data_IF_730252738641
#
_entry.id   IF_730252738641
#
_cell.length_a   1.000
_cell.length_b   1.000
_cell.length_c   1.000
_cell.angle_alpha   90.00
_cell.angle_beta   90.00
_cell.angle_gamma   90.00
#
_symmetry.space_group_name_H-M   'P 1'
#
loop_
_entity.id
_entity.type
_entity.pdbx_description
1 polymer ?
#
# COMPACT_ATOMS: atom_id res chain seq x y z
N UNK A 1 23.33 7.36 -17.59
CA UNK A 1 24.15 6.68 -18.07
C UNK A 1 24.72 6.21 -16.79
N UNK A 2 25.39 7.13 -16.09
CA UNK A 2 26.50 7.08 -14.91
C UNK A 2 26.53 6.10 -13.60
N UNK A 3 24.72 5.76 -13.56
CA UNK A 3 24.40 5.05 -12.44
C UNK A 3 24.25 3.23 -12.82
N UNK A 4 24.26 3.14 -14.42
CA UNK A 4 24.02 1.89 -14.67
C UNK A 4 25.15 1.08 -15.85
N UNK A 5 26.47 2.17 -15.47
CA UNK A 5 27.41 1.68 -16.08
C UNK A 5 27.75 1.58 -17.80
N UNK A 6 28.20 0.77 -18.29
CA UNK A 6 28.92 0.49 -19.54
C UNK A 6 27.44 -0.04 -20.37
N UNK A 7 26.66 -0.61 -19.85
CA UNK A 7 25.60 -1.06 -20.50
C UNK A 7 24.27 -0.09 -20.42
N UNK A 8 24.65 0.87 -20.14
CA UNK A 8 23.24 1.45 -19.72
C UNK A 8 22.16 1.92 -21.27
N UNK A 9 23.21 1.74 -22.32
CA UNK A 9 22.69 1.72 -24.04
C UNK A 9 22.02 0.48 -24.16
N UNK A 10 22.33 -0.62 -23.91
CA UNK A 10 21.93 -2.09 -24.31
C UNK A 10 20.53 -1.79 -23.33
N UNK A 11 20.38 -1.25 -22.03
CA UNK A 11 19.34 -1.43 -20.90
C UNK A 11 18.30 -0.64 -21.72
N UNK A 12 18.71 0.83 -22.23
CA UNK A 12 17.77 1.78 -22.40
C UNK A 12 17.23 1.17 -23.83
N UNK A 13 17.97 0.71 -24.55
CA UNK A 13 17.37 0.39 -26.04
C UNK A 13 16.79 -1.15 -25.32
N UNK A 14 16.92 -2.06 -24.85
CA UNK A 14 15.92 -3.01 -24.86
C UNK A 14 14.06 -2.92 -23.44
N UNK A 15 14.68 -1.69 -22.66
CA UNK A 15 13.47 -0.78 -21.92
C UNK A 15 12.73 -0.15 -23.05
N UNK A 16 13.14 -0.01 -24.33
CA UNK A 16 12.34 0.86 -25.22
C UNK A 16 11.42 -0.08 -26.43
N UNK A 17 11.93 -1.58 -26.34
CA UNK A 17 11.37 -2.41 -27.39
C UNK A 17 9.42 -2.89 -26.84
N UNK A 18 8.79 -3.11 -27.79
CA UNK A 18 7.82 -3.28 -27.83
C UNK A 18 6.90 -4.21 -28.36
N UNK A 19 5.62 -5.32 -27.51
CA UNK A 19 5.10 -6.43 -28.17
C UNK A 19 5.36 -7.29 -26.83
N UNK A 20 5.07 -8.74 -27.17
CA UNK A 20 4.77 -9.56 -26.40
C UNK A 20 6.03 -10.54 -25.78
N UNK A 21 7.24 -10.85 -26.73
CA UNK A 21 8.23 -11.46 -26.90
C UNK A 21 9.27 -10.21 -26.61
N UNK A 22 8.90 -8.57 -26.54
CA UNK A 22 9.56 -7.96 -25.86
C UNK A 22 9.55 -7.48 -24.32
N UNK A 23 8.49 -8.68 -23.41
CA UNK A 23 8.14 -8.35 -22.06
C UNK A 23 9.48 -9.00 -21.36
N UNK A 24 9.73 -10.35 -21.74
CA UNK A 24 11.02 -11.13 -21.10
C UNK A 24 12.05 -10.10 -20.89
N UNK A 25 12.58 -9.39 -22.40
CA UNK A 25 13.32 -8.87 -22.48
C UNK A 25 13.94 -7.66 -21.68
N UNK A 26 12.40 -6.91 -21.74
CA UNK A 26 11.83 -6.31 -20.96
C UNK A 26 12.71 -5.91 -19.28
N UNK A 27 11.74 -7.49 -18.82
CA UNK A 27 12.10 -7.72 -17.76
C UNK A 27 13.70 -7.77 -16.64
N UNK A 28 14.38 -8.51 -17.52
CA UNK A 28 15.76 -8.68 -17.93
C UNK A 28 16.54 -7.72 -17.84
N UNK A 29 16.21 -6.83 -18.66
CA UNK A 29 16.81 -5.43 -18.64
C UNK A 29 16.64 -4.48 -17.16
N UNK A 30 15.23 -4.06 -16.61
CA UNK A 30 15.03 -3.90 -15.81
C UNK A 30 15.63 -4.52 -14.54
N UNK A 31 15.67 -5.90 -14.31
CA UNK A 31 16.79 -6.21 -13.44
C UNK A 31 17.70 -6.19 -13.63
N UNK A 32 18.64 -6.01 -14.64
CA UNK A 32 20.20 -6.03 -14.65
C UNK A 32 20.02 -4.36 -14.47
N UNK A 33 19.24 -3.63 -14.66
CA UNK A 33 19.87 -2.20 -14.28
C UNK A 33 19.12 -1.83 -12.71
N UNK A 34 18.13 -2.37 -12.29
CA UNK A 34 17.47 -2.24 -10.92
C UNK A 34 18.95 -2.98 -9.91
N UNK A 35 19.49 -4.32 -10.70
CA UNK A 35 20.89 -4.85 -9.15
C UNK A 35 21.93 -3.95 -9.41
N UNK A 36 22.21 -3.58 -10.97
CA UNK A 36 23.46 -2.84 -11.37
C UNK A 36 22.99 -1.29 -10.11
N UNK A 37 21.97 -0.94 -9.34
CA UNK A 37 22.68 0.26 -8.74
C UNK A 37 22.08 -0.34 -7.86
N UNK A 38 21.32 -1.52 -6.54
CA UNK A 38 21.33 -1.83 -5.96
C UNK A 38 22.44 -2.61 -5.04
N UNK A 39 23.47 -3.26 -6.27
CA UNK A 39 24.64 -3.73 -5.41
C UNK A 39 25.85 -2.92 -5.87
N UNK A 40 25.74 -1.39 -6.17
CA UNK A 40 26.86 -0.22 -5.89
C UNK A 40 27.53 0.12 -4.71
N UNK A 41 28.67 0.03 -5.02
CA UNK A 41 29.24 0.52 -4.17
C UNK A 41 28.48 1.70 -3.22
N UNK A 42 28.54 2.01 -1.84
CA UNK A 42 28.08 2.87 -0.96
C UNK A 42 28.49 4.78 -1.38
N UNK A 43 30.00 4.63 -1.39
CA UNK A 43 30.51 5.92 -1.67
C UNK A 43 30.09 6.04 -3.06
N UNK A 44 30.08 5.20 -3.85
CA UNK A 44 29.63 5.85 -5.09
C UNK A 44 28.51 6.28 -5.53
N UNK A 45 27.75 5.10 -4.84
CA UNK A 45 26.02 5.47 -4.89
C UNK A 45 25.64 7.06 -3.80
N UNK A 46 26.36 7.42 -3.00
CA UNK A 46 26.60 8.55 -2.72
C UNK A 46 26.84 10.26 -3.33
N UNK A 47 28.04 9.46 -4.09
CA UNK A 47 28.55 10.46 -4.68
C UNK A 47 27.96 11.12 -6.10
N UNK A 48 27.29 10.11 -6.59
CA UNK A 48 25.94 10.28 -7.66
C UNK A 48 24.68 10.66 -7.19
N UNK A 49 24.21 10.71 -6.12
CA UNK A 49 23.34 11.43 -5.28
C UNK A 49 23.52 12.79 -5.09
N UNK A 50 24.80 13.16 -4.46
CA UNK A 50 25.04 14.41 -4.22
C UNK A 50 25.41 15.36 -5.90
N UNK A 51 25.76 14.65 -6.89
CA UNK A 51 25.41 14.83 -8.15
C UNK A 51 23.98 15.64 -8.45
N UNK A 52 23.36 14.44 -8.65
CA UNK A 52 21.88 14.31 -9.24
C UNK A 52 21.21 15.54 -8.24
N UNK A 53 21.52 15.61 -6.76
CA UNK A 53 20.97 16.60 -5.96
C UNK A 53 20.95 18.20 -6.42
N UNK A 54 22.67 18.25 -6.31
CA UNK A 54 22.67 19.29 -7.18
C UNK A 54 22.15 20.09 -8.32
N UNK A 55 22.55 19.20 -9.35
CA UNK A 55 21.68 19.49 -10.96
C UNK A 55 20.38 19.77 -10.29
N UNK A 56 19.67 19.16 -9.60
CA UNK A 56 18.02 19.27 -9.50
C UNK A 56 17.89 20.70 -8.57
N UNK A 57 18.58 20.94 -7.67
CA UNK A 57 18.46 21.87 -6.84
C UNK A 57 18.93 23.55 -7.80
N UNK A 58 19.89 23.54 -8.55
CA UNK A 58 20.20 24.58 -9.46
C UNK A 58 19.00 24.63 -10.77
N UNK A 59 18.15 23.78 -10.70
CA UNK A 59 16.95 23.81 -11.62
C UNK A 59 15.76 24.61 -10.84
N UNK A 60 15.20 25.90 -11.60
CA UNK A 60 14.17 26.13 -11.23
C UNK A 60 12.84 25.03 -10.69
N UNK A 61 12.60 25.50 -9.32
CA UNK A 61 10.91 24.37 -8.60
C UNK A 61 10.43 24.44 -9.63
N UNK A 62 9.56 24.90 -10.62
CA UNK A 62 8.83 25.14 -10.92
C UNK A 62 8.82 23.74 -12.15
N UNK A 63 10.35 23.85 -12.90
CA UNK A 63 10.66 22.73 -13.88
C UNK A 63 10.51 21.77 -13.51
N UNK A 64 11.01 20.90 -12.23
CA UNK A 64 11.03 19.80 -11.67
C UNK A 64 9.75 19.10 -11.24
N UNK A 65 9.61 17.92 -12.20
CA UNK A 65 8.65 16.97 -12.22
C UNK A 65 8.73 16.36 -10.74
N UNK A 66 7.28 15.65 -10.46
CA UNK A 66 6.87 15.21 -9.03
C UNK A 66 8.11 14.28 -8.47
N UNK A 67 8.82 13.32 -9.54
CA UNK A 67 9.77 12.63 -9.26
C UNK A 67 11.06 12.91 -8.87
N UNK A 68 11.44 13.83 -9.52
CA UNK A 68 12.84 15.26 -8.61
C UNK A 68 12.53 15.59 -7.41
N UNK A 69 11.06 15.99 -7.35
CA UNK A 69 11.08 16.34 -5.65
C UNK A 69 11.12 15.66 -4.94
N UNK A 70 10.10 14.48 -5.15
CA UNK A 70 10.47 13.36 -4.11
C UNK A 70 11.60 13.17 -4.11
N UNK A 71 12.98 12.87 -5.31
CA UNK A 71 14.44 12.37 -4.73
C UNK A 71 14.82 13.31 -4.26
N UNK A 72 14.85 14.72 -4.06
CA UNK A 72 15.44 15.84 -3.30
C UNK A 72 14.72 15.74 -1.96
N UNK A 73 13.49 15.17 -1.33
CA UNK A 73 12.62 15.32 -0.56
C UNK A 73 13.40 13.43 0.26
N UNK A 74 13.66 12.94 -0.41
CA UNK A 74 14.21 11.42 0.14
C UNK A 74 15.39 11.79 0.46
N UNK A 75 16.63 12.12 -0.49
CA UNK A 75 17.81 12.95 0.44
C UNK A 75 17.66 13.77 1.61
N UNK A 76 16.77 14.58 1.65
CA UNK A 76 16.70 14.95 3.06
C UNK A 76 16.46 14.13 3.94
N UNK A 77 15.67 13.55 3.86
CA UNK A 77 14.91 12.28 4.97
C UNK A 77 16.17 11.07 5.03
N UNK A 78 16.87 10.72 4.26
CA UNK A 78 17.73 9.78 4.00
C UNK A 78 18.89 9.81 3.01
N UNK A 79 19.84 10.93 3.43
CA UNK A 79 21.18 11.36 3.12
C UNK A 79 21.71 10.31 2.28
N UNK A 80 21.98 10.17 0.76
CA UNK A 80 22.82 9.09 0.33
C UNK A 80 22.68 7.96 0.33
N UNK A 81 21.09 7.64 0.50
CA UNK A 81 20.70 6.18 0.29
C UNK A 81 20.19 5.77 -0.67
N UNK A 82 20.92 4.72 -1.40
CA UNK A 82 20.38 3.97 -2.86
C UNK A 82 18.91 3.79 -3.32
N UNK A 83 17.88 3.36 -1.94
CA UNK A 83 16.84 3.78 -1.97
C UNK A 83 16.04 5.57 -2.66
N UNK A 84 16.66 6.32 -2.71
CA UNK A 84 16.38 7.73 -3.52
C UNK A 84 16.23 7.23 -5.05
N UNK A 85 17.40 6.40 -5.81
CA UNK A 85 17.68 5.74 -6.70
C UNK A 85 16.48 4.79 -7.41
N UNK A 86 15.69 3.98 -6.18
CA UNK A 86 14.39 3.25 -6.37
C UNK A 86 13.27 4.31 -7.30
N UNK A 87 13.49 5.51 -6.23
CA UNK A 87 11.95 6.22 -6.88
C UNK A 87 12.20 6.67 -8.39
N UNK A 88 12.94 6.44 -9.33
CA UNK A 88 12.43 6.59 -10.49
C UNK A 88 12.58 4.76 -11.57
N UNK A 89 12.51 3.99 -10.71
CA UNK A 89 11.93 2.31 -10.66
C UNK A 89 10.56 1.66 -10.30
N UNK A 90 10.18 2.70 -9.40
CA UNK A 90 8.86 2.49 -9.26
C UNK A 90 7.84 3.55 -9.06
N UNK A 91 6.73 3.23 -9.25
CA UNK A 91 5.51 4.21 -9.44
C UNK A 91 5.14 5.01 -8.15
N UNK A 92 5.11 5.71 -8.88
CA UNK A 92 5.02 7.45 -7.48
C UNK A 92 2.96 7.93 -7.56
N UNK A 93 2.82 7.16 -6.53
CA UNK A 93 1.17 7.44 -6.55
C UNK A 93 0.81 8.06 -5.52
N UNK A 94 -0.37 8.50 -5.51
CA UNK A 94 -1.07 9.38 -4.31
C UNK A 94 -2.39 8.88 -4.43
N UNK A 95 -2.71 7.93 -2.99
CA UNK A 95 -4.19 7.86 -2.95
C UNK A 95 -5.38 8.70 -2.63
N UNK A 96 -6.38 9.26 -2.60
CA UNK A 96 -7.20 10.00 -2.12
C UNK A 96 -7.69 8.90 -0.95
N UNK A 97 -8.69 9.72 -0.22
CA UNK A 97 -9.35 9.63 0.55
C UNK A 97 -10.21 8.49 0.28
N UNK A 98 -10.59 7.35 0.54
CA UNK A 98 -11.38 6.03 -0.20
C UNK A 98 -10.75 5.27 -0.86
N UNK A 99 -9.22 5.46 -1.54
CA UNK A 99 -8.84 4.64 -1.92
C UNK A 99 -7.81 3.83 -1.69
N UNK A 100 -7.66 2.70 -2.27
CA UNK A 100 -6.79 1.51 -1.31
C UNK A 100 -6.00 0.65 -2.84
N UNK A 101 -4.93 0.13 -2.40
CA UNK A 101 -4.44 -0.50 -3.18
C UNK A 101 -3.64 -1.63 -2.58
N UNK A 102 -4.03 -3.15 -3.63
CA UNK A 102 -3.47 -4.20 -2.60
C UNK A 102 -1.85 -4.42 -3.40
N UNK A 103 -0.80 -4.73 -2.83
CA UNK A 103 0.17 -4.75 -2.76
C UNK A 103 1.06 -6.68 -2.75
N UNK A 104 1.37 -7.34 -4.11
CA UNK A 104 1.40 -8.20 -4.42
C UNK A 104 2.90 -8.87 -3.64
N UNK A 105 2.95 -10.25 -3.10
CA UNK A 105 4.01 -11.15 -3.18
C UNK A 105 5.68 -10.40 -4.11
N UNK A 106 6.86 -10.10 -3.54
CA UNK A 106 7.76 -9.65 -4.26
C UNK A 106 7.84 -8.81 -5.33
N UNK A 107 7.03 -7.62 -4.66
CA UNK A 107 6.65 -6.55 -5.14
C UNK A 107 7.34 -5.30 -4.37
N UNK A 108 8.35 -4.17 -4.61
CA UNK A 108 9.11 -3.53 -3.95
C UNK A 108 8.32 -2.37 -3.33
N UNK A 109 7.97 -1.99 -2.45
CA UNK A 109 6.74 -0.32 -2.04
C UNK A 109 7.57 0.50 -1.05
N UNK A 110 7.05 1.76 -0.71
CA UNK A 110 7.48 2.63 0.33
C UNK A 110 6.02 3.28 0.56
N UNK A 111 5.87 3.15 1.95
CA UNK A 111 5.06 4.35 2.06
C UNK A 111 5.72 5.39 2.37
N UNK A 112 5.21 6.63 1.81
CA UNK A 112 5.91 7.67 2.11
C UNK A 112 5.61 9.31 2.93
N UNK A 113 4.47 8.79 2.85
CA UNK A 113 3.44 10.01 3.50
C UNK A 113 1.99 10.12 3.80
N UNK A 114 1.23 10.57 4.85
CA UNK A 114 -0.09 10.08 4.93
C UNK A 114 -0.35 9.46 6.11
N UNK A 115 -1.92 8.75 6.18
CA UNK A 115 -2.25 8.42 7.13
C UNK A 115 -2.88 6.98 6.67
N UNK A 116 -2.99 5.99 6.48
CA UNK A 116 -3.74 4.59 6.02
C UNK A 116 -4.47 3.78 7.07
N UNK A 117 -5.01 2.46 6.84
CA UNK A 117 -5.26 1.16 7.03
C UNK A 117 -4.19 0.15 6.63
N UNK A 118 -3.80 -0.32 7.23
CA UNK A 118 -3.23 -1.29 6.77
C UNK A 118 -3.44 -2.77 7.30
N UNK A 119 -4.11 -3.70 5.92
CA UNK A 119 -4.01 -5.00 6.54
C UNK A 119 -3.17 -5.97 5.82
N UNK A 120 -2.83 -6.72 6.54
CA UNK A 120 -1.93 -8.07 5.91
C UNK A 120 -2.07 -9.38 6.78
N UNK A 121 -1.33 -10.33 5.78
CA UNK A 121 -1.46 -11.36 6.18
C UNK A 121 -0.49 -11.40 7.75
N UNK A 122 -0.59 -12.53 8.53
CA UNK A 122 -0.14 -12.67 9.55
C UNK A 122 1.67 -12.92 9.66
N UNK A 123 2.56 -12.12 8.68
CA UNK A 123 4.21 -12.42 8.72
C UNK A 123 4.76 -10.71 8.98
N UNK A 124 5.96 -11.35 9.36
CA UNK A 124 6.57 -10.46 9.84
C UNK A 124 8.18 -10.41 8.29
N UNK A 125 8.23 -11.13 7.86
CA UNK A 125 8.78 -11.30 6.86
C UNK A 125 8.84 -10.13 5.52
N UNK A 126 9.83 -9.50 5.84
CA UNK A 126 10.77 -8.08 5.14
C UNK A 126 11.73 -7.98 5.01
N UNK A 127 11.85 -8.01 3.16
CA UNK A 127 13.32 -7.79 2.96
C UNK A 127 13.37 -6.23 2.16
N UNK A 128 14.53 -5.96 2.59
CA UNK A 128 14.63 -4.21 2.76
C UNK A 128 15.20 -3.85 1.34
N UNK A 129 14.56 -2.83 0.27
CA UNK A 129 15.22 -2.07 -1.13
C UNK A 129 16.09 -0.67 -0.71
N UNK A 130 16.01 -0.16 0.47
CA UNK A 130 16.49 1.25 0.97
C UNK A 130 15.59 1.99 1.37
N UNK A 131 15.99 3.07 2.08
CA UNK A 131 15.33 4.07 2.45
C UNK A 131 15.61 3.51 4.24
N UNK A 132 16.53 3.29 4.68
CA UNK A 132 16.29 2.28 5.41
C UNK A 132 18.24 1.90 5.86
N UNK A 133 18.67 2.58 7.84
CA UNK A 133 19.48 2.37 8.38
C UNK A 133 19.84 0.75 8.69
N UNK A 134 18.61 0.23 8.30
CA UNK A 134 18.92 -1.44 8.65
C UNK A 134 19.39 -2.13 7.48
N UNK A 135 19.97 -3.90 7.49
CA UNK A 135 20.78 -4.15 6.68
C UNK A 135 19.37 -4.47 5.94
N UNK A 136 20.37 -4.87 4.27
CA UNK A 136 19.81 -4.86 3.77
C UNK A 136 20.15 -6.27 2.89
N UNK A 137 19.76 -7.27 2.75
CA UNK A 137 19.60 -8.43 1.70
C UNK A 137 19.74 -8.37 0.34
N UNK A 138 20.73 -7.75 -0.48
CA UNK A 138 20.23 -7.09 -1.62
C UNK A 138 20.56 -8.43 -2.80
N UNK A 139 20.86 -9.53 -2.72
CA UNK A 139 21.31 -10.61 -3.68
C UNK A 139 19.61 -11.68 -3.62
N UNK A 140 19.56 -11.67 -2.25
CA UNK A 140 17.61 -11.77 -1.91
C UNK A 140 16.76 -11.12 -2.54
N UNK A 141 16.57 -9.70 -2.56
CA UNK A 141 15.80 -9.07 -3.15
C UNK A 141 15.48 -8.98 -4.35
N UNK A 142 17.06 -9.00 -5.30
CA UNK A 142 17.35 -8.95 -6.79
C UNK A 142 16.83 -10.06 -7.19
N UNK A 143 16.84 -11.06 -6.60
CA UNK A 143 16.57 -12.26 -6.95
C UNK A 143 14.78 -13.29 -6.60
N UNK A 144 14.31 -12.39 -5.45
CA UNK A 144 12.68 -12.50 -5.20
C UNK A 144 11.80 -11.78 -6.36
N UNK A 145 12.20 -10.87 -6.45
CA UNK A 145 11.58 -9.48 -7.08
C UNK A 145 10.84 -10.39 -8.75
N UNK A 146 9.71 -9.70 -8.76
CA UNK A 146 8.56 -10.24 -9.89
C UNK A 146 8.89 -9.48 -11.39
N UNK A 147 9.45 -8.57 -11.19
CA UNK A 147 9.83 -7.67 -12.24
C UNK A 147 9.37 -7.10 -13.47
N UNK A 148 7.65 -7.27 -12.85
CA UNK A 148 6.64 -7.01 -13.69
C UNK A 148 6.69 -5.42 -13.76
N UNK A 149 5.74 -5.16 -14.67
CA UNK A 149 5.79 -3.48 -15.25
C UNK A 149 4.33 -3.40 -14.97
N UNK A 150 3.85 -2.10 -14.67
CA UNK A 150 2.33 -1.64 -14.88
C UNK A 150 2.48 -0.76 -13.73
N UNK A 151 0.96 -0.16 -13.89
CA UNK A 151 0.72 0.60 -12.47
C UNK A 151 -0.41 -0.34 -11.82
N UNK A 152 -0.09 -0.12 -10.29
CA UNK A 152 -0.50 -0.89 -9.28
C UNK A 152 -2.24 -0.34 -9.55
N UNK A 153 -3.34 -1.34 -9.37
CA UNK A 153 -4.54 -1.29 -9.61
C UNK A 153 -5.10 -0.60 -7.63
N UNK A 154 -5.72 0.67 -8.47
CA UNK A 154 -6.66 1.56 -7.70
C UNK A 154 -7.73 1.09 -6.95
N UNK A 155 -7.96 0.35 -5.90
CA UNK A 155 -9.48 -0.35 -5.60
C UNK A 155 -10.53 1.23 -5.09
N UNK A 156 -11.64 1.42 -5.22
CA UNK A 156 -12.37 2.40 -5.18
C UNK A 156 -13.69 2.26 -4.04
N UNK A 157 -13.60 0.77 -3.25
CA UNK A 157 -14.31 0.64 -2.98
C UNK A 157 -15.95 -0.30 -3.58
N UNK A 158 -16.37 -1.19 -3.60
CA UNK A 158 -17.69 -1.81 -4.22
C UNK A 158 -19.02 -1.42 -3.47
N UNK A 159 -19.52 -1.19 -3.56
CA UNK A 159 -21.14 -0.36 -2.82
C UNK A 159 -21.37 -1.81 -2.41
N UNK A 160 -22.01 -2.21 -0.95
CA UNK A 160 -22.40 -3.40 -1.38
C UNK A 160 -24.13 -2.81 -0.24
N UNK A 161 -24.95 -4.05 -1.42
CA UNK A 161 -26.84 -3.73 -1.34
C UNK A 161 -27.06 -2.49 -2.06
N UNK A 162 -25.85 -2.41 -3.01
CA UNK A 162 -26.77 -1.20 -3.80
C UNK A 162 -26.41 0.63 -3.18
N UNK A 163 -26.84 1.09 -2.58
CA UNK A 163 -26.50 2.74 -2.62
C UNK A 163 -26.40 2.76 -0.95
N UNK A 164 -25.86 1.69 -0.28
CA UNK A 164 -25.45 1.57 1.32
C UNK A 164 -24.83 2.99 1.67
N UNK A 165 -24.27 2.41 3.13
CA UNK A 165 -23.41 3.19 3.60
C UNK A 165 -22.06 2.15 3.48
N UNK A 166 -22.06 1.09 3.12
CA UNK A 166 -21.18 -0.09 3.05
C UNK A 166 -20.39 -0.34 2.03
N UNK A 167 -19.10 0.05 1.73
CA UNK A 167 -18.26 -0.53 0.77
C UNK A 167 -17.07 -1.35 0.87
N UNK A 168 -17.13 -2.16 0.34
CA UNK A 168 -16.28 -3.73 0.49
C UNK A 168 -14.94 -3.33 -0.51
N UNK A 169 -13.83 -3.55 -0.46
CA UNK A 169 -12.06 -3.53 -0.94
C UNK A 169 -11.75 -5.05 -1.17
N UNK A 170 -11.96 -5.31 -1.87
CA UNK A 170 -11.61 -6.96 -2.36
C UNK A 170 -9.86 -7.42 -3.24
N UNK A 171 -9.49 -7.36 -2.38
CA UNK A 171 -8.16 -7.83 -2.78
C UNK A 171 -7.94 -9.28 -3.89
N UNK A 172 -7.05 -9.41 -4.78
CA UNK A 172 -6.94 -10.73 -5.43
C UNK A 172 -5.91 -11.77 -4.97
N UNK A 173 -6.52 -12.17 -2.97
CA UNK A 173 -6.05 -12.81 -2.22
C UNK A 173 -7.16 -13.75 -1.21
N UNK A 174 -6.90 -14.36 -0.40
CA UNK A 174 -7.79 -14.99 -0.14
C UNK A 174 -7.43 -14.52 1.66
N UNK A 175 -6.51 -14.54 2.06
CA UNK A 175 -6.86 -14.37 3.33
C UNK A 175 -7.43 -12.98 4.14
N UNK A 176 -7.70 -11.84 3.58
CA UNK A 176 -8.26 -10.69 4.13
C UNK A 176 -9.23 -9.93 3.27
N UNK A 177 -10.08 -9.14 3.43
CA UNK A 177 -10.65 -8.12 2.78
C UNK A 177 -11.28 -6.71 3.74
N UNK A 178 -11.14 -5.77 3.11
CA UNK A 178 -11.19 -4.53 4.30
C UNK A 178 -12.54 -3.94 3.61
N UNK A 179 -13.57 -3.74 4.83
CA UNK A 179 -14.58 -2.68 4.32
C UNK A 179 -14.79 -1.05 5.12
N UNK A 180 -15.02 -0.11 4.59
CA UNK A 180 -15.90 1.01 5.03
C UNK A 180 -17.05 0.79 5.51
N UNK A 181 -17.78 1.58 6.13
CA UNK A 181 -18.82 2.12 6.63
C UNK A 181 -18.75 3.67 7.45
N UNK A 182 -19.80 4.23 6.70
CA UNK A 182 -19.42 5.48 6.82
C UNK A 182 -21.43 5.87 6.85
N UNK A 183 -21.44 6.36 8.11
CA UNK A 183 -22.86 6.69 8.90
C UNK A 183 -22.47 8.30 9.13
N UNK A 184 -23.87 8.73 9.04
CA UNK A 184 -24.17 10.13 9.41
C UNK A 184 -24.77 10.27 10.92
N UNK A 185 -24.86 10.91 11.37
CA UNK A 185 -25.44 11.12 12.82
C UNK A 185 -26.71 10.79 12.66
N UNK A 186 -26.98 9.99 13.80
CA UNK A 186 -28.15 9.29 14.05
C UNK A 186 -28.77 8.18 12.87
N UNK A 187 -28.03 8.00 12.37
CA UNK A 187 -28.08 6.64 11.27
C UNK A 187 -27.54 5.33 12.17
N UNK A 188 -28.22 4.54 11.76
CA UNK A 188 -28.02 3.12 12.40
C UNK A 188 -27.98 2.19 10.71
N UNK A 189 -27.71 1.20 11.25
CA UNK A 189 -27.30 -0.03 10.04
C UNK A 189 -27.45 -1.37 10.46
N UNK A 190 -27.46 -2.52 10.07
CA UNK A 190 -27.36 -4.13 10.51
C UNK A 190 -26.42 -4.48 9.33
N UNK A 191 -25.08 -5.05 9.97
CA UNK A 191 -24.28 -5.35 8.91
C UNK A 191 -24.28 -7.01 9.20
N UNK A 192 -25.32 -7.27 7.68
CA UNK A 192 -25.37 -8.77 7.35
C UNK A 192 -24.44 -9.29 6.07
N UNK A 193 -24.25 -8.36 5.67
CA UNK A 193 -23.76 -8.57 4.32
C UNK A 193 -21.90 -9.48 4.72
N UNK A 194 -21.41 -9.45 5.94
CA UNK A 194 -19.75 -9.73 6.04
C UNK A 194 -19.87 -10.58 6.98
N UNK A 195 -19.24 -11.63 6.84
CA UNK A 195 -19.28 -13.28 7.16
C UNK A 195 -17.90 -13.04 8.07
N UNK A 196 -17.63 -14.13 8.97
CA UNK A 196 -16.61 -14.31 9.98
C UNK A 196 -16.04 -13.21 10.76
N UNK A 197 -15.03 -13.89 11.55
CA UNK A 197 -14.40 -12.59 12.67
C UNK A 197 -14.15 -11.45 12.00
N UNK A 198 -14.79 -10.28 12.68
CA UNK A 198 -14.62 -9.08 12.09
C UNK A 198 -13.76 -8.27 13.28
N UNK A 199 -12.95 -7.43 12.80
CA UNK A 199 -11.90 -6.31 13.66
C UNK A 199 -12.90 -5.17 12.88
N UNK A 200 -12.73 -4.45 13.86
CA UNK A 200 -13.74 -2.83 13.53
C UNK A 200 -13.09 -1.66 13.82
N UNK A 201 -12.41 -1.28 13.45
CA UNK A 201 -11.77 0.38 14.24
C UNK A 201 -12.61 1.51 13.61
N UNK A 202 -12.69 2.21 14.89
CA UNK A 202 -13.80 3.29 14.90
C UNK A 202 -12.52 4.61 14.37
N UNK A 203 -12.21 4.79 13.10
CA UNK A 203 -11.37 5.72 12.63
C UNK A 203 -11.97 7.03 12.80
N UNK A 204 -13.14 7.41 13.07
CA UNK A 204 -13.64 8.80 13.10
C UNK A 204 -15.27 8.33 13.61
N UNK A 205 -15.29 9.87 14.80
CA UNK A 205 -16.84 9.35 15.16
C UNK A 205 -17.42 8.90 16.37
N UNK A 206 -18.60 8.40 16.67
CA UNK A 206 -19.04 8.05 18.29
C UNK A 206 -20.25 7.91 18.11
N UNK A 207 -20.59 6.80 18.66
CA UNK A 207 -21.50 6.08 18.51
C UNK A 207 -22.25 4.85 19.51
N UNK A 208 -22.50 3.74 18.88
CA UNK A 208 -22.70 2.42 19.63
C UNK A 208 -22.35 1.23 18.67
N UNK A 209 -22.12 0.42 19.06
CA UNK A 209 -21.43 -1.03 18.60
C UNK A 209 -22.81 -2.03 19.06
N UNK A 210 -23.76 -2.85 18.31
CA UNK A 210 -23.97 -4.08 19.44
C UNK A 210 -24.70 -5.30 18.49
N UNK A 211 -23.95 -6.53 19.22
CA UNK A 211 -23.51 -7.52 18.55
C UNK A 211 -24.63 -8.59 19.20
N UNK A 212 -25.09 -9.75 18.44
CA UNK A 212 -25.97 -10.55 18.75
C UNK A 212 -25.50 -12.11 18.38
N UNK A 213 -25.58 -13.24 19.41
CA UNK A 213 -25.18 -14.58 18.66
C UNK A 213 -26.65 -14.63 18.11
N UNK A 214 -26.27 -15.55 17.00
CA UNK A 214 -27.57 -16.18 16.50
C UNK A 214 -28.07 -17.60 17.26
N UNK A 215 -27.37 -18.23 17.89
CA UNK A 215 -27.25 -19.46 18.42
C UNK A 215 -28.43 -19.71 19.98
N UNK A 216 -27.98 -18.60 20.71
CA UNK A 216 -28.39 -19.21 22.78
C UNK A 216 -29.20 -17.86 22.88
N UNK A 217 -29.99 -17.76 23.14
CA UNK A 217 -29.96 -16.28 23.83
C UNK A 217 -29.84 -14.98 23.83
N UNK A 218 -30.38 -14.28 23.18
CA UNK A 218 -30.45 -12.59 22.45
C UNK A 218 -29.39 -11.94 24.02
N UNK A 219 -27.89 -12.43 24.06
CA UNK A 219 -27.06 -11.61 24.79
C UNK A 219 -26.64 -10.17 24.00
N UNK A 220 -27.22 -9.30 23.38
CA UNK A 220 -26.84 -8.18 22.92
C UNK A 220 -25.55 -7.36 23.80
N UNK A 221 -24.41 -7.77 23.16
CA UNK A 221 -23.64 -6.91 23.44
C UNK A 221 -23.51 -5.74 22.97
N UNK A 222 -23.53 -4.38 23.89
CA UNK A 222 -23.13 -3.23 23.65
C UNK A 222 -22.41 -2.73 24.19
N UNK A 223 -21.70 -2.00 23.30
CA UNK A 223 -20.48 -1.17 23.63
C UNK A 223 -20.52 0.08 22.88
N UNK A 224 -20.43 1.31 23.64
CA UNK A 224 -19.63 2.28 23.15
C UNK A 224 -18.90 2.41 22.30
N UNK A 225 -18.57 3.45 21.02
CA UNK A 225 -17.43 3.17 20.27
C UNK A 225 -17.13 4.93 20.32
N UNK A 226 -15.65 5.12 20.18
CA UNK A 226 -15.34 6.42 19.85
C UNK A 226 -14.10 6.57 18.73
N UNK A 227 -13.69 7.20 18.53
CA UNK A 227 -12.29 7.64 17.79
C UNK A 227 -11.33 6.73 18.29
N UNK A 228 -10.79 6.05 17.64
CA UNK A 228 -9.58 5.00 18.21
C UNK A 228 -10.05 3.59 18.87
N UNK A 229 -11.07 3.44 19.53
CA UNK A 229 -11.53 2.08 19.86
C UNK A 229 -11.65 1.45 18.45
N UNK A 230 -11.19 -0.25 18.83
CA UNK A 230 -11.05 -0.92 18.04
C UNK A 230 -11.94 -2.58 18.72
N UNK A 231 -13.12 -3.55 18.14
CA UNK A 231 -13.85 -4.34 18.62
C UNK A 231 -13.24 -5.30 17.57
N UNK A 232 -13.83 -6.77 18.60
CA UNK A 232 -13.50 -7.79 18.13
C UNK A 232 -14.80 -8.33 17.99
N UNK A 233 -15.76 -8.76 16.87
CA UNK A 233 -16.70 -9.61 16.71
C UNK A 233 -16.26 -10.94 16.02
N UNK A 234 -16.85 -11.96 16.78
CA UNK A 234 -16.11 -13.06 16.95
C UNK A 234 -17.60 -13.47 15.41
N UNK A 235 -17.20 -14.93 14.67
CA UNK A 235 -17.84 -15.14 13.89
C UNK A 235 -19.61 -15.25 14.43
N UNK A 236 -20.91 -15.90 13.18
CA UNK A 236 -21.56 -16.08 13.51
C UNK A 236 -22.50 -14.84 14.46
N UNK A 237 -22.04 -13.89 14.74
CA UNK A 237 -22.69 -12.62 15.65
C UNK A 237 -23.15 -11.58 14.06
N UNK A 238 -24.55 -11.09 14.18
CA UNK A 238 -24.60 -10.10 13.68
C UNK A 238 -24.27 -8.95 14.20
N UNK A 239 -23.77 -7.64 13.60
CA UNK A 239 -23.24 -6.69 13.92
C UNK A 239 -24.38 -5.11 13.42
N UNK A 240 -24.72 -4.69 14.44
CA UNK A 240 -25.33 -2.92 14.59
C UNK A 240 -24.49 -2.33 14.98
N UNK A 241 -24.82 -0.83 14.08
CA UNK A 241 -23.82 -0.14 14.46
C UNK A 241 -24.91 1.27 14.14
N UNK A 242 -24.98 2.22 15.60
CA UNK A 242 -25.53 3.38 15.18
C UNK A 242 -24.60 4.50 15.55
N UNK A 243 -24.76 5.54 14.82
CA UNK A 243 -23.62 6.68 15.13
C UNK A 243 -24.51 8.03 15.56
N UNK A 244 -23.85 8.51 16.56
CA UNK A 244 -24.70 9.53 17.22
C UNK A 244 -23.88 11.22 17.21
N UNK A 245 -22.05 10.87 16.37
CA UNK A 245 -21.96 11.84 15.42
C UNK A 245 -21.71 11.06 13.75
N UNK A 246 -21.49 12.29 13.01
CA UNK A 246 -21.02 11.64 11.66
C UNK A 246 -19.92 10.46 12.22
N UNK A 247 -19.56 8.85 11.33
CA UNK A 247 -18.47 8.21 12.01
C UNK A 247 -18.03 7.30 10.76
N UNK A 248 -16.85 7.21 10.65
CA UNK A 248 -16.16 6.63 9.45
C UNK A 248 -15.63 5.01 9.94
N UNK A 249 -15.61 4.00 9.95
CA UNK A 249 -15.52 2.62 10.38
C UNK A 249 -14.18 2.03 9.34
N UNK A 250 -13.43 1.41 9.66
CA UNK A 250 -12.77 0.14 8.98
C UNK A 250 -13.29 -1.21 9.45
N UNK A 251 -13.57 -2.35 8.61
CA UNK A 251 -14.00 -3.12 9.42
C UNK A 251 -12.75 -4.47 8.04
N UNK A 252 -11.88 -5.26 8.83
CA UNK A 252 -11.46 -5.81 8.73
C UNK A 252 -12.20 -7.44 9.00
N UNK A 253 -12.47 -8.14 7.54
CA UNK A 253 -12.75 -9.49 7.44
C UNK A 253 -12.01 -10.56 6.92
N UNK A 254 -11.92 -12.00 7.24
CA UNK A 254 -11.54 -12.60 6.30
C UNK A 254 -12.43 -12.52 4.84
N UNK A 255 -11.46 -12.84 3.56
CA UNK A 255 -11.66 -12.74 2.09
C UNK A 255 -12.94 -13.65 2.17
N UNK A 256 -13.95 -12.82 1.57
CA UNK A 256 -15.32 -13.88 1.02
C UNK A 256 -14.61 -14.90 -0.11
N UNK A 257 -13.84 -14.80 -0.53
CA UNK A 257 -13.65 -16.18 -1.16
C UNK A 257 -13.57 -17.51 -0.13
N UNK A 258 -13.21 -17.27 1.11
CA UNK A 258 -12.76 -18.39 2.12
C UNK A 258 -14.41 -18.98 2.61
N UNK A 259 -15.03 -17.74 2.47
CA UNK A 259 -16.71 -17.77 3.52
C UNK A 259 -17.60 -17.53 2.44
#
# INVERSE_FOLDING_TARGET
AECIGEESGTIAAALATAGAEAEAQRQDALKRAFKSVMTRDSDAVQGLIKKLCARLNDAPAASLSAKEKLVLRLNDQYPGDVGIFAAYFLNYVTLKPGQAVSLEANEPHAYLSGNCVEVMATSDNVVRAGLTPKLRDTDVLCSMLTYKTGLPQILEGESVGGTGPLRCYKPPFDEFQINTLELKASQETLLEQIQGPLLVLVYEGSGHLQAASSAATNLLQSSAMAKGDVFFVPDGQTLNVKATSDSSLFIASANSRIF
#
